data_IF_596059311124
#
_entry.id   IF_596059311124
#
_cell.length_a   1.000
_cell.length_b   1.000
_cell.length_c   1.000
_cell.angle_alpha   90.00
_cell.angle_beta   90.00
_cell.angle_gamma   90.00
#
_symmetry.space_group_name_H-M   'P 1'
#
loop_
_entity.id
_entity.type
_entity.pdbx_description
1 polymer ?
#
# COMPACT_ATOMS: atom_id res chain seq x y z
N UNK A 1 6.56 -9.51 -20.84
CA UNK A 1 7.94 -8.88 -20.10
C UNK A 1 8.00 -7.95 -19.42
N UNK A 2 7.42 -6.89 -20.40
CA UNK A 2 7.31 -5.28 -19.42
C UNK A 2 5.98 -5.44 -18.89
N UNK A 3 5.07 -6.24 -19.49
CA UNK A 3 3.91 -6.19 -18.48
C UNK A 3 4.26 -6.97 -17.03
N UNK A 4 5.31 -7.92 -16.48
CA UNK A 4 5.18 -7.88 -15.50
C UNK A 4 6.68 -7.23 -14.66
N UNK A 5 7.36 -6.31 -15.59
CA UNK A 5 7.89 -5.67 -14.73
C UNK A 5 7.14 -4.40 -14.14
N UNK A 6 5.97 -4.09 -14.83
CA UNK A 6 4.86 -3.25 -14.06
C UNK A 6 3.97 -3.78 -13.21
N UNK A 7 3.51 -4.90 -13.36
CA UNK A 7 3.25 -5.71 -12.19
C UNK A 7 3.40 -6.03 -11.22
N UNK A 8 4.95 -5.98 -11.08
CA UNK A 8 6.02 -5.83 -9.79
C UNK A 8 6.38 -4.75 -9.52
N UNK A 9 5.99 -3.30 -10.02
CA UNK A 9 6.22 -2.22 -9.64
C UNK A 9 6.73 -1.76 -8.28
N UNK A 10 5.03 -1.96 -7.38
CA UNK A 10 4.97 -1.87 -5.82
C UNK A 10 4.77 -3.03 -5.16
N UNK A 11 5.22 -2.73 -4.03
CA UNK A 11 4.94 -4.21 -2.75
C UNK A 11 3.50 -3.67 -2.35
N UNK A 12 2.53 -5.01 -2.01
CA UNK A 12 1.33 -5.18 -1.74
C UNK A 12 0.97 -6.12 -0.88
N UNK A 13 0.28 -5.56 -0.14
CA UNK A 13 -0.14 -6.49 1.05
C UNK A 13 1.20 -6.69 1.99
N UNK A 14 1.31 -8.18 2.38
CA UNK A 14 1.84 -9.00 3.21
C UNK A 14 3.41 -8.26 2.86
N UNK A 15 3.90 -8.36 1.69
CA UNK A 15 4.84 -7.64 0.86
C UNK A 15 5.93 -6.25 1.82
N UNK A 16 4.47 -5.20 2.36
CA UNK A 16 5.58 -4.41 3.25
C UNK A 16 5.36 -4.87 4.32
N UNK A 17 7.12 -5.01 4.88
CA UNK A 17 7.66 -5.68 5.78
C UNK A 17 7.82 -4.50 6.94
N UNK A 18 7.86 -3.16 6.72
CA UNK A 18 8.24 -1.88 7.68
C UNK A 18 6.99 -2.13 8.67
N UNK A 19 7.61 -1.05 9.36
CA UNK A 19 6.84 -1.10 10.70
C UNK A 19 5.73 -0.39 10.68
N UNK A 20 5.77 0.66 10.40
CA UNK A 20 4.80 1.61 10.32
C UNK A 20 4.82 2.24 8.55
N UNK A 21 3.26 2.36 8.21
CA UNK A 21 3.03 2.98 6.70
C UNK A 21 2.54 4.41 6.96
N UNK A 22 2.01 5.46 5.75
CA UNK A 22 1.36 6.30 6.09
C UNK A 22 0.79 6.23 5.02
N UNK A 23 -0.73 6.27 5.28
CA UNK A 23 -1.68 6.02 4.57
C UNK A 23 -2.69 7.10 4.09
N UNK A 24 -2.31 7.59 2.56
CA UNK A 24 -2.40 8.65 1.97
C UNK A 24 -3.89 8.08 1.22
N UNK A 25 -5.35 9.56 1.25
CA UNK A 25 -6.20 9.08 0.72
C UNK A 25 -6.97 10.50 0.37
N UNK A 26 -8.29 10.47 0.40
CA UNK A 26 -8.84 11.74 0.05
C UNK A 26 -8.84 13.06 1.37
N UNK A 27 -8.75 12.60 2.06
CA UNK A 27 -9.11 13.12 3.53
C UNK A 27 -7.89 13.47 4.08
N UNK A 28 -6.76 13.26 3.75
CA UNK A 28 -5.27 13.48 4.73
C UNK A 28 -4.64 12.35 4.35
N UNK A 29 -3.68 12.01 5.39
CA UNK A 29 -2.63 11.25 5.43
C UNK A 29 -2.58 10.57 7.31
N UNK A 30 -2.52 9.33 7.36
CA UNK A 30 -2.16 8.80 9.17
C UNK A 30 -0.93 8.10 8.89
N UNK A 31 -0.58 8.24 9.65
CA UNK A 31 0.98 7.06 10.12
C UNK A 31 0.22 5.90 10.55
N UNK A 32 0.22 4.34 10.24
CA UNK A 32 -0.04 3.68 11.55
C UNK A 32 0.65 2.62 11.17
N UNK A 33 0.88 1.68 12.15
CA UNK A 33 1.32 0.33 12.62
C UNK A 33 1.23 -0.47 11.25
N UNK A 34 1.81 -1.08 9.95
CA UNK A 34 1.64 -1.72 9.19
C UNK A 34 0.41 -3.03 9.50
N UNK A 35 0.46 -3.46 10.49
CA UNK A 35 -0.64 -4.41 10.78
C UNK A 35 -1.98 -3.96 10.37
N UNK A 36 -2.11 -2.64 11.09
CA UNK A 36 -3.50 -1.84 11.22
C UNK A 36 -3.94 -1.63 10.23
N UNK A 37 -2.80 -1.12 9.01
CA UNK A 37 -3.12 -0.84 7.77
C UNK A 37 -3.80 -2.15 6.78
N UNK A 38 -2.82 -3.36 7.13
CA UNK A 38 -3.46 -4.43 6.44
C UNK A 38 -4.67 -4.86 6.87
N UNK A 39 -5.19 -4.95 8.30
CA UNK A 39 -6.46 -4.78 8.81
C UNK A 39 -7.50 -4.19 8.24
N UNK A 40 -7.11 -2.81 7.96
CA UNK A 40 -7.57 -2.02 6.73
C UNK A 40 -8.03 -2.13 5.61
N UNK A 41 -7.04 -2.67 4.78
CA UNK A 41 -7.27 -2.94 3.58
C UNK A 41 -8.40 -4.29 3.89
N UNK A 42 -8.12 -5.12 4.70
CA UNK A 42 -9.47 -6.34 4.42
C UNK A 42 -10.65 -5.96 4.90
N UNK A 43 -10.73 -5.19 5.69
CA UNK A 43 -12.21 -4.71 5.93
C UNK A 43 -12.67 -4.19 5.15
N UNK A 44 -11.76 -3.29 4.33
CA UNK A 44 -12.50 -2.83 2.73
C UNK A 44 -12.50 -3.30 1.71
N UNK A 45 -12.01 -4.72 1.49
CA UNK A 45 -12.24 -5.78 0.63
C UNK A 45 -11.18 -5.25 -0.79
N UNK A 46 -10.34 -4.13 -0.42
CA UNK A 46 -8.91 -3.58 -1.00
C UNK A 46 -7.58 -4.47 -0.54
N UNK A 47 -6.40 -3.57 -1.27
CA UNK A 47 -5.32 -4.12 -1.18
C UNK A 47 -4.25 -3.07 -0.55
N UNK A 48 -3.47 -2.64 0.44
CA UNK A 48 -2.64 -2.24 1.27
C UNK A 48 -1.18 -2.22 -0.32
N UNK A 49 -1.29 -1.23 -0.92
CA UNK A 49 -0.28 -0.97 -1.96
C UNK A 49 0.74 0.33 -1.33
N UNK A 50 1.90 -0.08 -1.54
CA UNK A 50 3.05 0.69 -1.39
C UNK A 50 3.47 1.70 -2.38
N UNK A 51 3.21 3.10 -2.58
CA UNK A 51 3.51 3.67 -3.57
C UNK A 51 4.72 4.47 -3.64
N UNK A 52 4.97 4.99 -2.28
CA UNK A 52 6.95 5.49 -2.06
C UNK A 52 7.48 4.51 -1.28
N UNK A 53 8.04 3.76 -2.14
CA UNK A 53 8.59 3.14 -1.03
C UNK A 53 10.26 3.73 0.12
N UNK A 54 10.36 5.16 -0.67
CA UNK A 54 11.59 5.68 -0.19
C UNK A 54 11.35 6.81 0.77
N UNK A 55 9.60 6.91 1.33
CA UNK A 55 9.45 7.70 2.48
C UNK A 55 9.78 7.27 3.52
N UNK A 56 9.93 8.16 4.30
CA UNK A 56 9.86 7.48 6.19
C UNK A 56 8.92 7.97 6.92
N UNK A 57 7.64 7.51 7.22
CA UNK A 57 7.01 6.15 6.59
C UNK A 57 7.17 5.78 5.08
N UNK A 58 7.09 4.74 4.62
CA UNK A 58 6.81 4.49 3.34
C UNK A 58 5.09 5.02 2.75
N UNK A 59 4.85 5.33 1.86
CA UNK A 59 3.23 5.77 1.55
C UNK A 59 2.52 4.75 1.01
N UNK A 60 1.40 4.64 1.45
CA UNK A 60 0.45 3.52 0.92
C UNK A 60 -0.40 3.84 0.38
N UNK A 61 -1.19 3.19 -0.35
CA UNK A 61 -3.10 3.59 -0.61
C UNK A 61 -3.92 2.23 -0.29
N UNK A 62 -5.19 3.00 -0.05
CA UNK A 62 -5.72 1.65 0.10
C UNK A 62 -6.48 1.40 -1.19
N UNK A 63 -6.75 0.49 -2.03
CA UNK A 63 -6.96 0.45 -3.49
C UNK A 63 -6.86 -0.56 -4.24
N UNK A 64 -7.56 -1.09 -4.86
CA UNK A 64 -7.72 -2.31 -5.52
C UNK A 64 -6.79 -2.35 -6.59
N UNK A 65 -5.80 -2.89 -5.98
CA UNK A 65 -4.37 -3.02 -7.20
C UNK A 65 -4.38 -3.49 -8.79
N UNK A 66 -5.52 -4.63 -8.62
CA UNK A 66 -5.99 -4.94 -10.25
C UNK A 66 -6.39 -3.53 -11.18
N UNK A 67 -7.38 -2.67 -10.32
CA UNK A 67 -7.53 -1.41 -11.00
C UNK A 67 -6.28 -0.64 -11.21
N UNK A 68 -5.16 -0.71 -10.18
CA UNK A 68 -4.86 0.21 -10.10
C UNK A 68 -3.93 0.34 -11.14
N UNK A 69 -3.18 -1.27 -11.73
CA UNK A 69 -2.36 -1.64 -12.54
C UNK A 69 -3.28 -1.10 -13.86
#
# INVERSE_FOLDING_TARGET
>A
MKNDKLKNQYRANEQIRVREVRIVGEDGSEVVPTRKALDMARQQGVDLVEISPNAQPPVCRLIDYTKFL
#
